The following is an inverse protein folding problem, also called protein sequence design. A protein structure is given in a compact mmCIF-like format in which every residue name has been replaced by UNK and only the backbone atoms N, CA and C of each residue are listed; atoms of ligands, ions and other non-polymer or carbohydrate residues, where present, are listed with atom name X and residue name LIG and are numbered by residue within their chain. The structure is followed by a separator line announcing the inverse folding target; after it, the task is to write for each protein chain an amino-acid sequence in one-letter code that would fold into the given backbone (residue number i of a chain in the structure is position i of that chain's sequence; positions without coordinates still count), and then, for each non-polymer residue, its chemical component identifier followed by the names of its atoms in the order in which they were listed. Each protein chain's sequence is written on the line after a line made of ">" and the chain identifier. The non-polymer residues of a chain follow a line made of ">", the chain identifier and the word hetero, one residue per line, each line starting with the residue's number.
data_IF_379139723381
#
_entry.id   IF_379139723381
#
_cell.length_a   1.000
_cell.length_b   1.000
_cell.length_c   1.000
_cell.angle_alpha   90.00
_cell.angle_beta   90.00
_cell.angle_gamma   90.00
#
_symmetry.space_group_name_H-M   'P 1'
#
loop_
_entity.id
_entity.type
_entity.pdbx_description
1 polymer ?
#
# COMPACT_ATOMS: atom_id res chain seq x y z
N UNK A 1 13.06 3.48 -5.73
CA UNK A 1 13.31 4.41 -4.82
C UNK A 1 15.02 4.58 -4.40
N UNK A 2 15.69 5.60 -4.90
CA UNK A 2 16.98 6.29 -4.65
C UNK A 2 17.41 5.60 -2.84
N UNK A 3 18.65 5.46 -2.78
CA UNK A 3 19.47 5.17 -1.46
C UNK A 3 19.65 5.92 -0.72
N UNK A 4 19.57 7.61 -0.95
CA UNK A 4 19.73 8.77 -0.15
C UNK A 4 18.34 8.51 0.51
N UNK A 5 17.05 9.09 -0.03
CA UNK A 5 15.37 8.63 0.35
C UNK A 5 15.48 7.80 1.32
N UNK A 6 15.97 6.86 0.90
CA UNK A 6 15.80 5.34 1.55
C UNK A 6 16.46 5.72 3.21
N UNK A 7 17.83 6.18 3.26
CA UNK A 7 18.75 6.52 4.38
C UNK A 7 18.08 8.07 5.22
N UNK A 8 17.81 8.73 4.67
CA UNK A 8 17.15 9.95 5.43
C UNK A 8 15.59 9.63 6.12
N UNK A 9 15.06 8.36 5.29
CA UNK A 9 13.69 8.33 5.98
C UNK A 9 14.03 7.18 6.76
N UNK A 10 15.11 6.65 7.06
CA UNK A 10 15.80 5.64 8.24
C UNK A 10 16.39 6.82 9.20
N UNK A 11 16.96 7.46 8.96
CA UNK A 11 17.72 8.55 9.94
C UNK A 11 16.67 9.38 11.10
N UNK A 12 15.29 9.75 9.91
CA UNK A 12 13.98 9.81 10.67
C UNK A 12 13.63 9.38 11.92
N UNK A 13 13.43 7.98 11.38
CA UNK A 13 12.56 6.84 11.73
C UNK A 13 13.43 6.53 13.32
N UNK A 14 14.66 6.58 13.13
CA UNK A 14 15.44 6.24 14.22
C UNK A 14 15.60 7.96 15.62
N UNK A 15 15.63 8.68 14.88
CA UNK A 15 15.22 9.96 16.03
C UNK A 15 14.17 9.79 16.59
N UNK A 16 12.88 9.68 15.80
CA UNK A 16 11.64 9.88 16.70
C UNK A 16 11.28 8.13 17.76
N UNK A 17 11.98 7.35 17.15
CA UNK A 17 11.64 5.78 17.68
C UNK A 17 13.16 5.27 18.49
N UNK A 18 13.38 5.09 19.55
CA UNK A 18 14.63 4.03 19.72
C UNK A 18 14.76 2.67 19.27
N UNK A 19 15.23 2.85 18.10
CA UNK A 19 15.54 1.45 17.54
C UNK A 19 17.05 0.92 17.74
N UNK A 20 17.55 1.99 18.66
CA UNK A 20 18.99 1.36 19.19
C UNK A 20 19.48 0.02 19.51
N UNK A 21 18.66 -0.74 19.84
CA UNK A 21 18.70 -1.90 20.84
C UNK A 21 17.88 -3.14 20.14
N UNK A 22 16.82 -2.71 18.75
CA UNK A 22 16.26 -3.63 18.15
C UNK A 22 16.74 -5.06 17.71
N UNK A 23 16.76 -6.26 18.04
CA UNK A 23 17.52 -7.17 17.32
C UNK A 23 17.06 -7.89 16.05
N UNK A 24 17.63 -8.37 15.29
CA UNK A 24 16.99 -8.94 14.02
C UNK A 24 15.42 -9.04 13.65
N UNK A 25 15.32 -10.03 14.92
CA UNK A 25 14.23 -10.05 14.29
C UNK A 25 12.89 -9.21 14.76
N UNK A 26 12.66 -8.55 15.32
CA UNK A 26 12.17 -7.77 15.82
C UNK A 26 12.15 -6.81 14.74
N UNK A 27 13.74 -6.43 13.84
CA UNK A 27 13.51 -5.21 13.19
C UNK A 27 12.70 -5.76 11.82
N UNK A 28 13.02 -7.38 11.52
CA UNK A 28 12.32 -8.18 10.23
C UNK A 28 10.65 -8.28 10.59
N UNK A 29 10.28 -8.24 11.54
CA UNK A 29 9.00 -8.35 12.12
C UNK A 29 8.55 -6.80 11.56
N UNK A 30 9.28 -5.76 11.92
CA UNK A 30 8.65 -4.45 11.88
C UNK A 30 8.68 -3.74 10.20
N UNK A 31 9.58 -4.00 9.55
CA UNK A 31 9.86 -4.60 8.29
C UNK A 31 9.04 -5.13 7.42
N UNK A 32 8.08 -6.00 7.82
CA UNK A 32 6.78 -6.97 7.49
C UNK A 32 5.59 -6.23 8.02
N UNK A 33 5.62 -5.59 8.75
CA UNK A 33 4.65 -5.00 9.15
C UNK A 33 4.72 -3.08 8.25
N UNK A 34 5.80 -2.70 7.44
CA UNK A 34 5.67 -1.36 7.14
C UNK A 34 5.59 -1.98 5.47
N UNK A 35 6.01 -3.31 4.86
CA UNK A 35 5.71 -3.77 3.72
C UNK A 35 3.96 -3.97 3.41
N UNK A 36 3.46 -4.73 4.54
CA UNK A 36 1.99 -5.13 4.46
C UNK A 36 1.44 -3.54 4.42
N UNK A 37 1.57 -2.45 5.25
CA UNK A 37 1.12 -1.17 5.29
C UNK A 37 1.05 -0.40 4.04
N UNK A 38 2.35 -0.75 3.60
CA UNK A 38 2.72 0.00 2.00
C UNK A 38 1.89 -0.19 1.00
N UNK A 39 1.73 -2.04 1.01
CA UNK A 39 0.82 -2.79 -0.14
C UNK A 39 -0.52 -2.38 0.14
N UNK A 40 -1.32 -2.18 1.58
CA UNK A 40 -2.37 -1.57 1.77
C UNK A 40 -2.68 -0.59 1.34
N UNK A 41 -1.73 0.69 1.91
CA UNK A 41 -1.96 1.54 1.47
C UNK A 41 -2.03 2.44 -0.26
N UNK A 42 -1.09 1.79 -1.06
CA UNK A 42 -1.00 1.48 -2.38
C UNK A 42 -2.56 0.90 -2.76
N UNK A 43 -3.14 -0.31 -2.16
CA UNK A 43 -4.57 -0.89 -2.74
C UNK A 43 -5.37 0.05 -2.70
N UNK A 44 -5.76 1.09 -1.55
CA UNK A 44 -6.46 1.98 -1.08
C UNK A 44 -6.64 2.84 -1.81
N UNK A 45 -5.42 3.32 -2.47
CA UNK A 45 -5.33 4.39 -3.23
C UNK A 45 -5.78 4.17 -4.84
N UNK A 46 -5.40 2.52 -5.20
CA UNK A 46 -5.76 2.19 -6.44
C UNK A 46 -7.36 1.98 -6.82
N UNK A 47 -7.82 1.66 -5.58
CA UNK A 47 -9.17 1.58 -5.40
C UNK A 47 -10.06 2.97 -5.21
N UNK A 48 -9.32 3.82 -4.62
CA UNK A 48 -9.97 5.24 -5.06
C UNK A 48 -10.04 5.61 -6.13
N UNK A 49 -8.43 5.77 -7.03
CA UNK A 49 -8.57 5.91 -8.81
C UNK A 49 -9.41 5.38 -9.36
N UNK A 50 -9.73 4.30 -9.19
CA UNK A 50 -10.63 3.18 -9.59
C UNK A 50 -12.35 3.51 -10.31
N UNK A 51 -12.54 4.42 -8.75
CA UNK A 51 -13.63 5.08 -8.75
C UNK A 51 -14.10 6.70 -9.98
N UNK A 52 -13.04 6.73 -10.55
CA UNK A 52 -13.00 8.06 -11.54
C UNK A 52 -13.15 7.11 -12.82
N UNK A 53 -14.22 7.39 -13.68
CA UNK A 53 -14.06 6.70 -15.13
C UNK A 53 -13.05 7.00 -16.11
N UNK A 54 -12.54 8.37 -15.73
CA UNK A 54 -11.52 9.18 -16.51
C UNK A 54 -10.54 9.44 -15.84
N UNK A 55 -9.00 9.51 -17.03
CA UNK A 55 -7.71 10.19 -16.03
C UNK A 55 -8.05 11.19 -15.57
N UNK A 56 -7.93 12.69 -16.80
CA UNK A 56 -8.23 13.52 -16.43
C UNK A 56 -9.31 13.92 -15.48
N UNK A 57 -10.31 13.25 -14.86
CA UNK A 57 -11.12 13.73 -13.89
C UNK A 57 -10.43 13.10 -12.79
N UNK A 58 -9.51 11.90 -12.58
CA UNK A 58 -8.85 11.63 -11.32
C UNK A 58 -7.53 12.56 -11.31
N UNK A 59 -7.40 13.50 -12.27
CA UNK A 59 -5.93 14.26 -12.12
C UNK A 59 -6.42 15.71 -11.41
N UNK A 60 -7.57 16.29 -12.00
CA UNK A 60 -8.07 17.46 -11.36
C UNK A 60 -8.99 17.54 -10.42
N UNK A 61 -9.11 16.37 -10.51
CA UNK A 61 -10.81 16.36 -9.05
C UNK A 61 -10.23 15.41 -7.86
N UNK A 62 -9.73 14.37 -8.62
CA UNK A 62 -9.44 13.29 -7.41
C UNK A 62 -8.05 13.50 -7.08
N UNK A 63 -7.05 14.31 -6.65
CA UNK A 63 -6.13 14.37 -5.98
C UNK A 63 -6.61 14.47 -4.25
N UNK A 64 -6.06 13.70 -3.68
CA UNK A 64 -6.59 12.94 -2.19
C UNK A 64 -6.18 14.45 -1.12
N UNK A 65 -6.43 14.72 -0.18
CA UNK A 65 -5.89 15.64 0.69
C UNK A 65 -4.45 15.86 1.05
N UNK A 66 -3.91 14.65 1.51
CA UNK A 66 -2.68 13.99 1.38
C UNK A 66 -1.41 14.68 0.11
N UNK A 67 -1.84 14.62 -0.52
CA UNK A 67 -1.03 15.12 -1.91
C UNK A 67 -1.22 16.74 -2.26
N UNK A 68 -1.94 17.65 -1.85
CA UNK A 68 -2.08 18.92 -1.98
C UNK A 68 -0.90 19.27 -2.33
N UNK A 69 -0.22 19.53 -1.06
CA UNK A 69 1.31 19.98 -0.79
C UNK A 69 2.42 19.49 -2.48
N UNK A 70 2.04 17.80 -3.24
CA UNK A 70 2.68 17.34 -3.79
C UNK A 70 2.42 16.80 -4.79
N UNK A 71 1.45 17.39 -5.73
CA UNK A 71 0.51 16.77 -6.44
C UNK A 71 1.50 16.06 -7.61
N UNK A 72 2.51 16.78 -8.01
CA UNK A 72 2.99 15.70 -8.97
C UNK A 72 3.39 14.43 -8.90
N UNK A 73 3.78 14.22 -7.07
CA UNK A 73 3.00 12.39 -6.82
C UNK A 73 2.07 11.54 -7.06
N UNK A 74 0.77 12.33 -7.05
CA UNK A 74 -0.71 12.13 -7.41
C UNK A 74 0.04 11.55 -8.92
N UNK A 75 0.15 13.11 -9.64
CA UNK A 75 0.08 12.57 -11.56
C UNK A 75 0.94 11.49 -11.70
N UNK A 76 2.10 10.99 -11.06
CA UNK A 76 2.64 9.84 -10.88
C UNK A 76 2.23 8.45 -10.77
N UNK A 77 1.18 8.51 -9.26
CA UNK A 77 0.85 7.34 -9.26
C UNK A 77 -0.39 6.88 -10.11
N UNK A 78 -1.24 7.72 -10.50
CA UNK A 78 -2.30 7.51 -11.42
C UNK A 78 -1.73 7.13 -12.63
N UNK A 79 -0.46 7.92 -13.60
CA UNK A 79 0.35 7.06 -14.48
C UNK A 79 0.78 5.58 -14.22
N UNK A 80 1.40 5.53 -12.74
CA UNK A 80 1.83 4.26 -12.82
C UNK A 80 0.82 3.16 -12.88
N UNK A 81 -0.15 3.30 -11.98
CA UNK A 81 -1.78 2.64 -12.43
C UNK A 81 -2.36 2.45 -13.55
N UNK A 82 -1.88 2.87 -14.21
CA UNK A 82 -2.38 2.80 -15.82
C UNK A 82 -1.28 1.74 -16.59
N UNK A 83 -0.27 1.92 -16.10
CA UNK A 83 0.99 0.84 -16.71
C UNK A 83 0.67 -0.14 -17.04
N UNK A 84 0.61 -1.04 -18.24
CA UNK A 84 -0.13 -2.31 -18.30
C UNK A 84 0.58 -3.36 -17.44
N UNK A 85 1.88 -3.22 -17.00
CA UNK A 85 2.33 -4.05 -15.82
C UNK A 85 1.87 -4.06 -14.73
N UNK A 86 1.54 -2.94 -14.27
CA UNK A 86 0.63 -2.87 -13.21
C UNK A 86 -0.41 -3.40 -12.89
N UNK A 87 -2.09 -3.07 -13.70
CA UNK A 87 -2.61 -3.39 -14.24
C UNK A 87 -2.87 -5.07 -14.44
N UNK A 88 -1.78 -5.41 -15.35
CA UNK A 88 -1.83 -7.32 -14.94
C UNK A 88 -1.70 -7.83 -13.64
N UNK A 89 -0.67 -6.82 -12.91
CA UNK A 89 -0.88 -7.27 -11.67
C UNK A 89 -1.19 -7.26 -10.37
N UNK A 90 -2.54 -6.10 -10.57
CA UNK A 90 -3.37 -5.42 -9.55
C UNK A 90 -4.13 -6.46 -9.92
N UNK A 91 -4.69 -7.09 -11.31
CA UNK A 91 -6.18 -7.88 -11.60
C UNK A 91 -5.68 -9.17 -11.07
N UNK A 92 -4.37 -9.94 -10.70
CA UNK A 92 -3.61 -11.11 -10.46
C UNK A 92 -3.76 -10.92 -8.64
N UNK A 93 -3.48 -9.66 -7.81
CA UNK A 93 -3.41 -10.01 -6.55
C UNK A 93 -5.36 -9.40 -5.96
N UNK A 94 -6.05 -8.97 -6.73
CA UNK A 94 -7.06 -8.80 -6.75
C UNK A 94 -7.83 -10.24 -6.20
N UNK A 95 -7.56 -11.14 -7.83
CA UNK A 95 -8.30 -12.65 -7.40
C UNK A 95 -7.20 -13.44 -5.98
N UNK A 96 -5.88 -13.51 -5.77
CA UNK A 96 -5.56 -13.37 -4.82
C UNK A 96 -5.81 -13.62 -3.92
N UNK A 97 -6.71 -12.04 -3.57
CA UNK A 97 -7.34 -11.41 -2.30
C UNK A 97 -8.18 -12.02 -2.05
N UNK A 98 -9.17 -11.99 -3.34
CA UNK A 98 -10.90 -12.53 -3.15
C UNK A 98 -10.79 -13.94 -2.08
N UNK A 99 -9.42 -15.11 -3.05
CA UNK A 99 -9.21 -16.69 -2.50
C UNK A 99 -8.93 -16.35 -1.09
N UNK A 100 -8.08 -15.49 -0.58
CA UNK A 100 -7.44 -15.38 0.88
C UNK A 100 -8.42 -14.98 2.03
N UNK A 101 -9.52 -14.37 1.27
CA UNK A 101 -10.91 -14.00 2.22
C UNK A 101 -11.81 -15.55 2.17
N UNK A 102 -11.73 -15.79 1.22
CA UNK A 102 -12.49 -16.96 1.02
C UNK A 102 -12.34 -18.00 2.00
N UNK A 103 -10.24 -18.67 1.87
CA UNK A 103 -10.14 -19.32 2.94
C UNK A 103 -9.94 -18.70 4.40
N UNK A 104 -10.02 -17.83 4.59
CA UNK A 104 -9.96 -17.24 6.19
C UNK A 104 -11.41 -17.26 6.45
N UNK A 105 -12.66 -17.01 5.88
CA UNK A 105 -13.70 -17.24 6.22
C UNK A 105 -14.04 -18.68 6.60
N UNK A 106 -14.25 -19.86 5.05
CA UNK A 106 -14.49 -21.14 4.93
C UNK A 106 -13.22 -21.63 6.56
N UNK A 107 -12.31 -20.89 7.44
CA UNK A 107 -11.30 -21.80 8.49
C UNK A 107 -12.38 -21.08 9.85
N UNK A 108 -12.72 -20.25 9.24
CA UNK A 108 -13.93 -19.43 10.33
C UNK A 108 -15.27 -20.00 10.67
N UNK A 109 -15.52 -21.46 9.71
CA UNK A 109 -16.85 -21.98 10.20
C UNK A 109 -17.38 -22.50 11.13
N UNK A 110 -18.57 -22.17 11.28
CA UNK A 110 -19.36 -22.54 12.76
C UNK A 110 -18.96 -23.55 13.85
N UNK A 111 -17.89 -22.99 14.70
CA UNK A 111 -17.44 -23.36 16.07
C UNK A 111 -19.39 -23.65 16.48
N UNK A 112 -19.38 -24.70 15.88
CA UNK A 112 -20.93 -25.53 16.59
C UNK A 112 -20.28 -26.38 18.24
N UNK A 113 -20.92 -25.02 19.46
CA UNK A 113 -20.79 -25.34 20.63
C UNK A 113 -22.24 -26.36 20.35
N UNK A 114 -21.52 -27.76 20.92
CA UNK A 114 -23.26 -28.08 21.69
C UNK A 114 -23.09 -28.52 22.97
#
# INVERSE_FOLDING_TARGET
>A
MPDEVRTKVRAQLLTNYNFNDINDDTLAYVNRLFAERYKQWKSDLHQYFETFDDLQVALEKGCPKEFEDREDNWVWLCSHFQEADYMKKAKANKSNQEKKIFSTISIQGPFHIG
#
